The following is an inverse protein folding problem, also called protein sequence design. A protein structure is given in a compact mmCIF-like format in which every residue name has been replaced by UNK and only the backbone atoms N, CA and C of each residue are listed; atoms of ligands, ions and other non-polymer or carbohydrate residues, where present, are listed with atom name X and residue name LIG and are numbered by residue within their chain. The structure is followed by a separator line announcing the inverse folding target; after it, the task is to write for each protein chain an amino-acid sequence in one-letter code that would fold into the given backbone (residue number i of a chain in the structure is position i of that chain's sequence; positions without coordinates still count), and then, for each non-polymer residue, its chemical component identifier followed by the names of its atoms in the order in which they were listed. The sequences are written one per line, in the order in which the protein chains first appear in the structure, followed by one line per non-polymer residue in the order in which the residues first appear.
data_IF_655259865212
#
_entry.id   IF_655259865212
#
_cell.length_a   1.000
_cell.length_b   1.000
_cell.length_c   1.000
_cell.angle_alpha   90.00
_cell.angle_beta   90.00
_cell.angle_gamma   90.00
#
_symmetry.space_group_name_H-M   'P 1'
#
loop_
_entity.id
_entity.type
_entity.pdbx_description
1 polymer ?
#
# COMPACT_ATOMS: atom_id res chain seq x y z
N UNK A 1 56.26 -55.06 -53.57
CA UNK A 1 55.60 -53.63 -54.19
C UNK A 1 54.91 -54.15 -54.84
N UNK A 2 53.54 -53.67 -54.15
CA UNK A 2 52.16 -53.74 -54.53
C UNK A 2 51.55 -52.44 -53.85
N UNK A 3 51.09 -51.40 -54.58
CA UNK A 3 50.39 -50.00 -53.88
C UNK A 3 48.75 -50.80 -54.14
N UNK A 4 48.00 -49.96 -53.19
CA UNK A 4 46.29 -50.61 -52.72
C UNK A 4 46.34 -49.00 -52.28
N UNK A 5 45.22 -48.46 -52.88
CA UNK A 5 44.32 -47.37 -52.65
C UNK A 5 43.22 -47.57 -51.93
N UNK A 6 43.29 -46.66 -50.84
CA UNK A 6 41.82 -46.94 -50.65
C UNK A 6 40.79 -45.53 -50.61
N UNK A 7 39.97 -45.73 -51.18
CA UNK A 7 39.19 -44.74 -51.57
C UNK A 7 38.38 -44.27 -50.40
N UNK A 8 38.10 -43.56 -49.58
CA UNK A 8 37.03 -43.07 -48.73
C UNK A 8 36.06 -42.08 -49.57
N UNK A 9 34.73 -43.16 -49.66
CA UNK A 9 33.82 -41.98 -50.43
C UNK A 9 33.02 -41.61 -49.09
N UNK A 10 33.15 -40.24 -49.17
CA UNK A 10 32.45 -39.35 -48.84
C UNK A 10 30.60 -38.80 -49.20
N UNK A 11 29.42 -39.94 -48.59
CA UNK A 11 28.53 -39.43 -49.35
C UNK A 11 28.11 -38.39 -48.74
N UNK A 12 28.03 -37.18 -49.66
CA UNK A 12 26.80 -35.90 -49.55
C UNK A 12 25.53 -36.14 -49.89
N UNK A 13 24.49 -36.54 -49.46
CA UNK A 13 23.08 -36.41 -49.58
C UNK A 13 22.32 -36.38 -48.31
N UNK A 14 22.22 -35.64 -47.84
CA UNK A 14 20.94 -34.85 -46.62
C UNK A 14 20.25 -33.77 -47.36
N UNK A 15 19.99 -33.37 -48.66
CA UNK A 15 19.39 -31.92 -48.75
C UNK A 15 18.50 -31.28 -47.17
N UNK A 16 18.99 -30.31 -46.72
CA UNK A 16 18.40 -29.49 -45.99
C UNK A 16 17.36 -29.26 -46.67
N UNK A 17 16.52 -28.92 -46.67
CA UNK A 17 15.10 -28.65 -47.15
C UNK A 17 14.88 -26.98 -46.25
N UNK A 18 16.01 -26.27 -46.42
CA UNK A 18 15.81 -24.65 -45.93
C UNK A 18 14.16 -24.08 -46.58
N UNK A 19 13.21 -23.95 -45.97
CA UNK A 19 12.33 -23.47 -45.95
C UNK A 19 12.67 -22.18 -45.69
N UNK A 20 12.90 -21.82 -46.99
CA UNK A 20 12.96 -19.94 -47.29
C UNK A 20 11.74 -19.08 -47.04
N UNK A 21 11.70 -18.80 -45.40
CA UNK A 21 10.78 -18.59 -44.59
C UNK A 21 10.65 -16.78 -44.65
N UNK A 22 9.82 -15.83 -46.13
CA UNK A 22 9.64 -15.04 -46.80
C UNK A 22 10.17 -13.98 -45.26
N UNK A 23 11.32 -13.20 -45.82
CA UNK A 23 12.00 -12.01 -45.11
C UNK A 23 11.10 -11.52 -43.95
N UNK A 24 9.65 -11.14 -44.27
CA UNK A 24 8.72 -10.52 -43.82
C UNK A 24 8.19 -11.46 -42.40
N UNK A 25 8.59 -12.58 -42.03
CA UNK A 25 8.44 -13.32 -41.11
C UNK A 25 9.23 -13.11 -40.42
N UNK A 26 10.36 -12.78 -40.49
CA UNK A 26 11.34 -12.52 -39.34
C UNK A 26 10.96 -11.41 -38.44
N UNK A 27 10.28 -10.25 -39.43
CA UNK A 27 9.95 -9.05 -38.29
C UNK A 27 8.69 -9.39 -37.46
N UNK A 28 7.75 -10.09 -38.05
CA UNK A 28 6.58 -10.43 -37.25
C UNK A 28 7.30 -11.26 -35.95
N UNK A 29 8.19 -12.11 -36.19
CA UNK A 29 8.70 -13.28 -35.05
C UNK A 29 9.74 -12.29 -33.94
N UNK A 30 10.42 -11.24 -34.30
CA UNK A 30 10.84 -10.26 -33.58
C UNK A 30 10.06 -9.40 -32.68
N UNK A 31 9.18 -8.64 -33.68
CA UNK A 31 8.06 -8.09 -32.68
C UNK A 31 7.37 -8.98 -31.56
N UNK A 32 6.66 -10.07 -31.80
CA UNK A 32 6.49 -10.60 -30.71
C UNK A 32 7.30 -10.99 -29.80
N UNK A 33 8.63 -11.43 -30.35
CA UNK A 33 9.92 -11.47 -29.13
C UNK A 33 10.15 -10.38 -27.93
N UNK A 34 10.50 -9.14 -28.87
CA UNK A 34 10.60 -8.22 -27.72
C UNK A 34 8.90 -7.63 -26.92
N UNK A 35 8.20 -7.73 -27.40
CA UNK A 35 6.48 -7.85 -26.28
C UNK A 35 6.55 -8.50 -25.52
N UNK A 36 7.15 -9.64 -25.45
CA UNK A 36 6.96 -11.00 -24.66
C UNK A 36 8.17 -10.51 -23.62
N UNK A 37 9.44 -10.26 -24.14
CA UNK A 37 10.39 -9.47 -23.10
C UNK A 37 9.33 -8.25 -22.45
N UNK A 38 9.22 -7.52 -23.19
CA UNK A 38 8.38 -6.16 -22.74
C UNK A 38 7.50 -6.70 -21.39
N UNK A 39 6.59 -7.75 -21.52
CA UNK A 39 5.59 -8.42 -20.75
C UNK A 39 6.07 -8.64 -19.78
N UNK A 40 7.31 -9.81 -19.76
CA UNK A 40 7.82 -10.62 -18.71
C UNK A 40 8.49 -9.66 -17.90
N UNK A 41 8.85 -8.12 -18.18
CA UNK A 41 9.92 -7.00 -17.41
C UNK A 41 9.28 -6.58 -16.59
N UNK A 42 7.69 -6.64 -17.19
CA UNK A 42 6.25 -5.99 -16.25
C UNK A 42 6.02 -6.55 -15.34
N UNK A 43 5.96 -8.02 -15.30
CA UNK A 43 5.43 -9.08 -14.60
C UNK A 43 6.17 -9.46 -13.30
N UNK A 44 7.86 -9.01 -13.53
CA UNK A 44 8.92 -9.28 -12.63
C UNK A 44 8.79 -8.69 -11.41
N UNK A 45 8.25 -7.37 -11.40
CA UNK A 45 8.44 -6.50 -10.35
C UNK A 45 7.01 -6.46 -9.37
N UNK A 46 6.29 -7.83 -9.46
CA UNK A 46 4.96 -8.23 -8.35
C UNK A 46 5.31 -9.43 -8.02
N UNK A 47 6.50 -9.37 -6.91
CA UNK A 47 6.20 -10.84 -6.20
C UNK A 47 5.84 -10.21 -5.00
N UNK A 48 4.96 -10.44 -4.91
CA UNK A 48 3.83 -10.20 -3.38
C UNK A 48 4.52 -10.38 -2.52
N UNK A 49 5.37 -9.43 -2.18
CA UNK A 49 5.52 -8.92 -0.41
C UNK A 49 4.36 -8.65 0.19
N UNK A 50 3.50 -8.60 -0.16
CA UNK A 50 2.03 -8.11 0.95
C UNK A 50 1.39 -9.55 1.55
N UNK A 51 1.86 -10.74 1.06
CA UNK A 51 1.22 -12.01 1.68
C UNK A 51 2.31 -12.31 2.84
N UNK A 52 3.54 -12.18 2.78
CA UNK A 52 4.33 -12.26 4.14
C UNK A 52 4.05 -11.13 5.28
N UNK A 53 3.85 -10.23 4.88
CA UNK A 53 3.22 -9.22 5.54
C UNK A 53 2.21 -9.12 6.21
N UNK A 54 1.08 -9.22 5.56
CA UNK A 54 -0.44 -9.93 5.94
C UNK A 54 -0.58 -10.32 7.24
N UNK A 55 0.29 -11.66 7.11
CA UNK A 55 0.04 -12.61 8.79
C UNK A 55 0.84 -12.01 10.08
N UNK A 56 2.10 -11.45 9.63
CA UNK A 56 2.68 -10.49 10.70
C UNK A 56 2.15 -9.50 11.41
N UNK A 57 1.13 -8.93 10.35
CA UNK A 57 0.23 -7.53 11.01
C UNK A 57 -0.65 -7.96 11.76
N UNK A 58 -1.29 -9.42 11.40
CA UNK A 58 -2.63 -9.76 11.69
C UNK A 58 -2.24 -10.21 13.33
N UNK A 59 -0.85 -10.91 13.38
CA UNK A 59 -0.16 -11.11 14.82
C UNK A 59 0.23 -10.15 15.27
N UNK A 60 0.99 -9.21 14.90
CA UNK A 60 0.58 -7.74 15.78
C UNK A 60 -0.63 -7.00 15.70
N UNK A 61 -1.40 -6.87 15.39
CA UNK A 61 -2.98 -6.36 15.99
C UNK A 61 -3.19 -7.28 16.57
N UNK A 62 -3.12 -8.50 16.76
CA UNK A 62 -4.23 -9.29 18.03
C UNK A 62 -2.90 -9.06 19.04
N UNK A 63 -1.65 -8.78 19.48
CA UNK A 63 -0.68 -8.58 20.34
C UNK A 63 -1.55 -6.87 21.00
N UNK A 64 -1.46 -5.84 20.24
CA UNK A 64 -1.86 -4.93 20.45
C UNK A 64 -3.13 -4.41 21.30
N UNK A 65 -4.37 -5.69 20.59
CA UNK A 65 -6.31 -5.96 21.10
C UNK A 65 -5.67 -6.24 22.79
N UNK A 66 -4.79 -7.46 23.08
CA UNK A 66 -4.46 -8.49 23.90
C UNK A 66 -4.20 -7.69 25.35
N UNK A 67 -2.71 -6.67 24.33
CA UNK A 67 -2.45 -5.40 25.85
C UNK A 67 -3.43 -4.29 26.22
N UNK A 68 -4.15 -3.82 24.86
CA UNK A 68 -5.14 -3.10 25.14
C UNK A 68 -6.24 -3.08 26.43
N UNK A 69 -7.00 -4.66 25.95
CA UNK A 69 -7.87 -5.28 26.93
C UNK A 69 -7.29 -5.28 28.41
N UNK A 70 -5.90 -6.05 28.20
CA UNK A 70 -5.34 -6.50 29.63
C UNK A 70 -4.64 -5.50 30.44
N UNK A 71 -4.36 -3.98 29.64
CA UNK A 71 -4.27 -2.65 30.55
C UNK A 71 -5.19 -1.77 30.48
N UNK A 72 -6.57 -2.07 29.89
CA UNK A 72 -7.74 -1.24 29.97
C UNK A 72 -7.73 -0.88 31.50
N UNK A 73 -8.18 0.75 31.55
CA UNK A 73 -8.37 1.14 33.16
C UNK A 73 -9.38 0.29 34.05
N UNK A 74 -10.25 -0.36 33.77
CA UNK A 74 -11.24 -1.20 34.42
C UNK A 74 -10.85 -2.49 34.84
N UNK A 75 -9.13 -3.15 34.17
CA UNK A 75 -8.87 -4.19 34.65
C UNK A 75 -7.34 -3.81 35.66
N UNK A 76 -7.02 -2.70 35.47
CA UNK A 76 -5.75 -2.03 36.19
C UNK A 76 -6.06 -1.95 37.27
N UNK A 77 -6.91 -1.49 37.63
CA UNK A 77 -8.14 -1.12 39.03
C UNK A 77 -7.51 -2.66 39.87
N UNK A 78 -7.46 -3.83 39.18
CA UNK A 78 -7.66 -4.55 40.27
C UNK A 78 -6.01 -5.39 40.58
N UNK A 79 -5.35 -5.76 41.44
CA UNK A 79 -4.71 -6.24 41.60
C UNK A 79 -3.99 -7.12 40.97
N UNK A 80 -4.89 -8.20 40.47
CA UNK A 80 -4.20 -9.17 39.75
C UNK A 80 -4.40 -8.91 38.14
N UNK A 81 -5.29 -7.82 37.24
CA UNK A 81 -5.08 -7.06 36.04
C UNK A 81 -4.21 -5.92 36.05
N UNK A 82 -3.76 -5.72 36.73
CA UNK A 82 -2.30 -4.69 37.05
C UNK A 82 -0.99 -5.82 37.04
N UNK A 83 -0.76 -6.95 37.83
CA UNK A 83 0.05 -7.27 37.69
C UNK A 83 0.14 -8.58 36.15
N UNK A 84 -0.86 -8.80 35.53
CA UNK A 84 -1.20 -9.01 34.56
C UNK A 84 -0.48 -8.40 33.29
N UNK A 85 -0.93 -6.69 33.18
CA UNK A 85 -0.39 -5.74 32.22
C UNK A 85 1.32 -5.66 32.75
N UNK A 86 1.39 -5.58 33.75
CA UNK A 86 2.63 -4.99 34.08
C UNK A 86 3.35 -6.58 33.72
N UNK A 87 2.84 -7.63 33.79
CA UNK A 87 4.01 -8.94 33.51
C UNK A 87 4.46 -8.64 31.87
N UNK A 88 3.09 -8.35 30.76
CA UNK A 88 3.00 -8.10 29.67
C UNK A 88 3.90 -6.93 28.74
N UNK A 89 4.39 -5.86 29.94
CA UNK A 89 4.60 -4.11 29.56
C UNK A 89 6.17 -4.78 29.58
N UNK A 90 6.70 -5.79 30.51
CA UNK A 90 7.77 -5.39 31.36
C UNK A 90 9.16 -4.96 30.64
N UNK A 91 9.42 -5.78 29.34
CA UNK A 91 10.26 -5.64 28.65
C UNK A 91 10.06 -4.66 27.81
N UNK A 92 8.99 -4.04 27.36
CA UNK A 92 8.78 -2.84 26.52
C UNK A 92 8.37 -1.08 27.01
N UNK A 93 8.86 -1.12 28.65
CA UNK A 93 8.68 -0.27 29.25
C UNK A 93 9.25 1.14 28.63
N UNK A 94 10.14 0.40 28.17
CA UNK A 94 11.27 1.95 27.28
C UNK A 94 10.55 2.36 26.09
N UNK A 95 9.57 1.41 25.79
CA UNK A 95 8.71 2.53 24.44
C UNK A 95 7.33 3.80 25.39
N UNK A 96 6.67 3.77 26.32
CA UNK A 96 6.49 4.43 27.11
C UNK A 96 6.66 5.79 27.69
N UNK A 97 8.06 5.37 28.31
CA UNK A 97 8.93 6.47 28.67
C UNK A 97 9.67 7.54 28.05
N UNK A 98 8.70 8.56 27.71
CA UNK A 98 9.37 10.03 26.80
C UNK A 98 8.63 11.04 27.87
N UNK A 99 9.01 11.87 28.35
CA UNK A 99 9.09 13.21 27.56
C UNK A 99 9.86 13.97 27.97
N UNK A 100 10.73 13.84 28.90
CA UNK A 100 11.52 15.01 29.80
C UNK A 100 13.69 15.22 29.58
N UNK A 101 13.77 13.80 29.71
CA UNK A 101 15.16 13.76 29.68
C UNK A 101 15.70 13.62 28.89
N UNK A 102 16.91 14.28 27.99
CA UNK A 102 17.86 14.15 26.50
C UNK A 102 18.51 12.93 27.05
N UNK A 103 18.42 11.75 27.96
CA UNK A 103 18.83 10.53 27.58
C UNK A 103 18.78 9.67 26.48
N UNK A 104 19.44 9.95 25.86
CA UNK A 104 19.62 9.53 24.58
C UNK A 104 19.49 8.18 24.08
N UNK A 105 18.74 7.26 24.87
CA UNK A 105 18.71 5.69 24.98
C UNK A 105 16.85 4.97 24.75
N UNK A 106 15.98 6.00 24.79
CA UNK A 106 14.92 5.15 24.37
C UNK A 106 14.81 4.66 23.21
N UNK A 107 14.02 3.17 23.34
CA UNK A 107 13.91 2.46 22.71
C UNK A 107 12.54 2.08 21.42
N UNK A 108 12.11 3.54 21.73
CA UNK A 108 10.91 3.57 20.41
C UNK A 108 11.26 4.21 19.03
N UNK A 109 12.67 4.11 18.43
CA UNK A 109 13.63 3.75 17.06
C UNK A 109 14.07 2.44 16.69
N UNK A 110 14.11 1.19 17.63
CA UNK A 110 14.42 -0.30 17.49
C UNK A 110 13.11 -0.93 17.04
N UNK A 111 13.42 -1.60 15.77
CA UNK A 111 12.11 -1.87 15.13
C UNK A 111 12.19 -3.46 15.90
N UNK A 112 13.14 -3.94 16.75
CA UNK A 112 12.88 -5.18 17.63
C UNK A 112 12.12 -4.80 18.37
N UNK A 113 11.92 -3.75 18.96
CA UNK A 113 10.78 -4.03 20.33
C UNK A 113 9.53 -3.40 19.97
N UNK A 114 9.04 -3.30 18.76
CA UNK A 114 7.81 -3.01 18.43
C UNK A 114 7.04 -2.26 19.25
N UNK A 115 7.42 -1.07 19.33
CA UNK A 115 6.68 0.14 20.15
C UNK A 115 5.87 0.32 19.54
N UNK A 116 5.03 0.47 18.70
CA UNK A 116 3.48 0.92 18.29
C UNK A 116 2.53 -0.24 18.90
N UNK A 117 2.59 -1.35 19.04
CA UNK A 117 1.83 -2.70 19.73
C UNK A 117 1.96 -2.22 21.27
N UNK A 118 2.70 -1.90 21.75
CA UNK A 118 3.00 -1.27 23.58
C UNK A 118 2.21 0.01 24.01
N UNK A 119 1.95 0.52 22.74
CA UNK A 119 1.42 2.00 23.49
C UNK A 119 0.11 1.88 24.81
N UNK A 120 -0.98 0.30 24.48
CA UNK A 120 -1.46 0.58 25.72
C UNK A 120 -0.85 0.02 26.69
N UNK A 121 0.01 0.09 26.62
CA UNK A 121 1.08 -0.17 28.14
C UNK A 121 1.14 1.13 28.91
N UNK A 122 0.68 2.22 28.12
CA UNK A 122 1.04 3.66 28.54
C UNK A 122 -0.26 4.16 30.08
N UNK A 123 -1.01 3.38 30.12
CA UNK A 123 -2.30 3.15 31.40
C UNK A 123 -1.64 2.71 32.26
N UNK A 124 -0.42 1.64 32.30
CA UNK A 124 0.53 1.27 33.76
C UNK A 124 1.14 2.48 34.54
N UNK A 125 1.56 3.42 33.53
CA UNK A 125 2.83 4.29 34.48
C UNK A 125 1.36 5.76 34.28
N UNK A 126 0.08 5.82 34.06
CA UNK A 126 -0.29 6.94 34.42
C UNK A 126 -1.58 6.63 35.29
N UNK A 127 -1.10 6.29 36.35
CA UNK A 127 -1.85 5.77 37.80
C UNK A 127 -1.60 6.67 38.80
N UNK A 128 -1.14 7.72 38.84
CA UNK A 128 -0.68 8.49 40.12
C UNK A 128 -0.53 10.12 40.13
N UNK A 129 0.03 10.57 39.09
CA UNK A 129 0.74 11.59 39.16
C UNK A 129 0.22 13.06 38.81
N UNK A 130 -1.33 12.86 38.26
CA UNK A 130 -1.47 14.09 37.79
C UNK A 130 -2.31 14.80 38.88
N UNK A 131 -2.79 14.20 40.11
CA UNK A 131 -3.81 14.92 41.29
C UNK A 131 -3.21 14.58 42.53
N UNK A 132 -1.76 14.43 42.72
CA UNK A 132 -0.16 14.50 44.08
C UNK A 132 0.68 15.54 43.89
N UNK A 133 0.26 16.98 44.00
CA UNK A 133 1.17 17.39 44.64
C UNK A 133 1.72 16.84 45.84
N UNK A 134 3.22 16.32 45.76
CA UNK A 134 4.51 15.70 46.64
C UNK A 134 4.33 16.78 47.08
N UNK A 135 4.18 17.44 48.49
CA UNK A 135 5.14 17.72 49.68
C UNK A 135 5.96 16.65 49.84
N UNK A 136 7.08 16.71 49.65
CA UNK A 136 8.39 16.11 49.57
C UNK A 136 9.02 16.64 51.02
N UNK A 137 8.45 15.75 51.94
CA UNK A 137 8.28 15.54 53.58
C UNK A 137 8.13 14.37 53.89
N UNK A 138 9.19 13.45 54.73
CA UNK A 138 9.07 12.32 55.30
C UNK A 138 9.27 10.70 54.66
N UNK A 139 10.90 10.83 53.35
CA UNK A 139 11.60 9.54 52.89
C UNK A 139 12.83 10.30 54.00
N UNK A 140 12.80 9.67 55.01
CA UNK A 140 14.20 9.59 55.97
C UNK A 140 14.42 8.31 55.27
N UNK A 141 15.65 8.36 54.66
CA UNK A 141 16.14 7.08 54.19
C UNK A 141 17.85 7.08 54.80
N UNK A 142 18.18 7.02 55.81
CA UNK A 142 19.28 7.32 56.19
C UNK A 142 20.74 7.11 55.38
N UNK A 143 21.29 7.72 54.46
CA UNK A 143 22.61 7.69 53.83
C UNK A 143 23.55 8.53 54.78
N UNK A 144 24.38 8.25 55.02
CA UNK A 144 25.59 8.82 55.94
C UNK A 144 26.29 10.26 55.36
N UNK A 145 26.42 11.36 56.09
CA UNK A 145 26.48 13.27 55.90
C UNK A 145 27.71 12.93 55.15
N UNK A 146 28.57 12.22 54.28
CA UNK A 146 29.83 12.16 53.93
C UNK A 146 30.04 12.51 52.72
N UNK A 147 30.36 13.63 51.75
CA UNK A 147 29.80 13.57 50.22
C UNK A 147 28.29 14.21 50.00
N UNK A 148 28.08 14.80 49.39
CA UNK A 148 29.23 16.20 48.19
C UNK A 148 28.46 17.75 48.41
N UNK A 149 29.10 18.49 49.02
CA UNK A 149 28.94 19.85 49.16
C UNK A 149 29.11 20.15 47.18
N UNK A 150 28.43 20.90 46.40
CA UNK A 150 28.53 22.26 45.79
C UNK A 150 27.50 22.59 44.35
N UNK A 151 27.45 23.65 44.62
CA UNK A 151 26.97 24.32 43.50
C UNK A 151 25.03 24.63 42.68
N UNK A 152 24.43 25.42 44.06
CA UNK A 152 24.07 26.60 43.33
C UNK A 152 23.81 27.14 41.73
N UNK A 153 22.06 27.55 41.70
CA UNK A 153 21.95 28.63 41.07
C UNK A 153 22.19 28.96 40.14
N UNK A 154 21.36 28.25 39.07
CA UNK A 154 20.58 29.40 37.93
C UNK A 154 19.30 29.32 37.56
N UNK A 155 18.43 30.49 37.56
CA UNK A 155 17.65 31.19 36.77
C UNK A 155 18.02 31.47 35.24
N UNK A 156 17.31 31.10 34.88
CA UNK A 156 17.02 31.91 33.23
C UNK A 156 16.40 31.00 31.99
N UNK A 157 15.29 31.94 31.38
CA UNK A 157 15.10 32.27 30.32
C UNK A 157 15.39 31.66 29.09
N UNK A 158 13.75 31.75 28.63
CA UNK A 158 13.75 31.18 27.12
C UNK A 158 14.65 31.93 26.13
N UNK A 159 15.20 31.00 25.40
CA UNK A 159 15.78 31.48 23.91
C UNK A 159 15.92 30.59 23.09
N UNK A 160 15.14 31.43 21.79
CA UNK A 160 14.73 30.39 20.97
C UNK A 160 16.05 30.97 19.82
N UNK A 161 16.67 29.72 19.28
CA UNK A 161 17.69 30.40 18.11
C UNK A 161 17.55 29.39 17.37
N UNK A 162 17.33 29.52 15.69
CA UNK A 162 17.38 28.76 14.62
C UNK A 162 18.78 28.23 14.43
N UNK A 163 18.81 26.99 13.69
CA UNK A 163 19.40 27.00 12.46
C UNK A 163 19.33 25.14 12.46
N UNK A 164 17.96 25.06 10.97
CA UNK A 164 18.16 24.31 10.15
C UNK A 164 17.87 24.77 8.75
N UNK A 165 18.92 24.63 7.99
CA UNK A 165 18.69 24.21 6.82
C UNK A 165 19.37 23.05 6.38
N UNK A 166 18.94 21.91 6.00
CA UNK A 166 18.83 20.88 5.87
C UNK A 166 17.82 19.45 5.68
N UNK A 167 16.71 19.55 6.40
CA UNK A 167 15.90 18.92 6.54
C UNK A 167 14.39 18.53 5.61
N UNK A 168 14.45 20.04 4.96
CA UNK A 168 13.18 20.43 4.15
C UNK A 168 12.89 18.89 3.04
N UNK A 169 13.99 18.20 2.62
CA UNK A 169 13.56 17.01 2.00
C UNK A 169 13.11 15.09 2.68
N UNK A 170 13.51 15.38 3.79
CA UNK A 170 13.01 13.88 4.31
C UNK A 170 11.62 14.33 4.89
N UNK A 171 11.08 15.87 5.69
CA UNK A 171 9.64 16.09 6.28
C UNK A 171 8.66 15.10 5.26
N UNK A 172 8.94 15.88 3.53
CA UNK A 172 7.76 15.26 3.15
C UNK A 172 6.99 13.85 2.87
N UNK A 173 8.35 12.88 2.96
CA UNK A 173 7.90 11.60 3.25
C UNK A 173 7.55 10.68 3.90
N UNK A 174 7.51 11.22 5.39
CA UNK A 174 7.02 11.13 6.82
C UNK A 174 5.46 11.35 6.10
N UNK A 175 5.27 12.76 6.34
CA UNK A 175 3.87 13.73 6.34
C UNK A 175 3.08 12.75 4.43
N UNK A 176 3.71 12.57 4.19
CA UNK A 176 3.15 11.15 2.83
C UNK A 176 2.34 10.20 3.46
N UNK A 177 3.40 9.30 4.05
CA UNK A 177 2.79 8.26 5.31
C UNK A 177 1.81 7.93 5.70
N UNK A 178 1.99 9.65 6.88
CA UNK A 178 0.79 9.51 7.83
C UNK A 178 -0.43 10.22 6.78
N UNK A 179 -0.36 11.20 6.11
CA UNK A 179 -1.46 11.23 5.05
C UNK A 179 -2.13 9.80 4.14
N UNK A 180 -1.30 9.14 3.79
CA UNK A 180 -2.18 7.40 3.67
C UNK A 180 -2.05 6.79 4.79
N UNK A 181 -1.76 6.85 5.89
CA UNK A 181 -2.42 6.17 6.94
C UNK A 181 -4.08 6.85 7.13
N UNK A 182 -4.15 7.75 7.15
CA UNK A 182 -5.18 8.65 7.88
C UNK A 182 -6.20 8.28 6.69
N UNK A 183 -5.73 8.06 5.10
CA UNK A 183 -7.03 8.36 4.59
C UNK A 183 -7.04 7.17 4.33
N UNK A 184 -6.65 6.49 4.85
CA UNK A 184 -7.10 4.35 4.09
C UNK A 184 -7.67 4.39 5.61
N UNK A 185 -7.65 4.51 7.14
CA UNK A 185 -8.41 4.11 7.92
C UNK A 185 -9.78 5.35 8.25
N UNK A 186 -9.63 6.67 7.81
CA UNK A 186 -10.97 7.31 7.73
C UNK A 186 -11.47 7.19 6.13
N UNK A 187 -11.34 6.06 5.43
CA UNK A 187 -11.84 6.15 4.30
C UNK A 187 -13.72 5.52 4.49
N UNK A 188 -14.06 6.07 3.60
CA UNK A 188 -15.96 6.02 3.97
C UNK A 188 -16.18 4.26 4.40
N UNK A 189 -15.65 3.31 3.71
CA UNK A 189 -16.15 1.83 4.01
C UNK A 189 -15.76 1.46 5.73
N UNK A 190 -14.57 2.27 5.99
CA UNK A 190 -14.28 1.96 7.26
C UNK A 190 -14.99 2.36 8.35
N UNK A 191 -15.64 3.80 8.12
CA UNK A 191 -16.19 4.82 8.99
C UNK A 191 -18.12 4.12 8.96
N UNK A 192 -18.32 3.22 9.00
CA UNK A 192 -19.63 2.68 8.66
C UNK A 192 -19.67 1.68 10.12
N UNK A 193 -18.07 1.32 10.27
CA UNK A 193 -18.08 0.72 11.53
C UNK A 193 -17.49 1.22 12.99
N UNK A 194 -18.39 0.68 13.65
CA UNK A 194 -17.65 1.76 15.32
C UNK A 194 -16.34 1.45 15.23
N UNK A 195 -15.97 0.82 14.85
CA UNK A 195 -14.39 0.80 15.54
C UNK A 195 -13.70 1.68 14.56
N UNK A 196 -13.68 1.05 12.75
CA UNK A 196 -13.07 2.73 11.94
C UNK A 196 -13.43 3.56 12.44
N UNK A 197 -14.69 4.51 13.07
CA UNK A 197 -14.70 5.30 13.04
C UNK A 197 -14.20 6.19 14.36
N UNK A 198 -14.21 4.82 15.60
CA UNK A 198 -13.22 5.02 16.68
C UNK A 198 -11.69 5.84 16.65
N UNK A 199 -10.94 4.63 15.48
CA UNK A 199 -9.73 4.68 15.42
C UNK A 199 -9.52 5.84 14.33
N UNK A 200 -10.67 6.28 13.42
CA UNK A 200 -10.28 7.53 12.54
C UNK A 200 -10.38 8.70 13.61
N UNK A 201 -11.20 8.82 14.13
CA UNK A 201 -11.27 10.19 15.66
C UNK A 201 -10.11 10.07 16.18
N UNK A 202 -9.55 9.10 17.15
CA UNK A 202 -8.97 9.13 17.77
C UNK A 202 -6.97 10.13 16.91
N UNK A 203 -7.13 9.13 15.51
CA UNK A 203 -5.99 10.11 14.86
C UNK A 203 -6.41 11.34 14.51
N UNK A 204 -8.10 11.96 14.22
CA UNK A 204 -7.85 13.07 13.54
C UNK A 204 -8.14 14.33 15.33
N UNK A 205 -8.03 13.91 16.49
CA UNK A 205 -8.05 14.78 17.58
C UNK A 205 -7.57 15.76 17.77
N UNK A 206 -6.03 15.20 17.12
CA UNK A 206 -5.48 16.92 17.10
C UNK A 206 -5.48 17.51 16.09
N UNK A 207 -5.81 17.03 15.06
CA UNK A 207 -6.00 18.11 13.41
C UNK A 207 -7.36 18.30 13.48
N UNK A 208 -8.36 18.59 14.28
CA UNK A 208 -9.27 18.91 14.30
C UNK A 208 -9.36 20.35 14.15
N UNK A 209 -8.23 20.87 14.50
CA UNK A 209 -8.22 22.73 14.49
C UNK A 209 -7.70 23.06 13.01
N UNK A 210 -7.39 22.50 12.25
CA UNK A 210 -7.29 22.72 10.66
C UNK A 210 -8.68 22.72 9.83
N UNK A 211 -9.44 22.15 10.60
CA UNK A 211 -10.74 22.34 9.54
C UNK A 211 -11.78 23.55 10.31
N UNK A 212 -11.99 24.36 9.22
CA UNK A 212 -13.24 25.63 9.57
C UNK A 212 -14.46 25.23 10.15
N UNK A 213 -15.08 25.69 11.34
CA UNK A 213 -15.79 25.10 11.64
C UNK A 213 -17.59 25.82 11.29
N UNK A 214 -17.22 27.01 10.66
CA UNK A 214 -18.50 26.98 9.39
C UNK A 214 -18.61 26.59 8.68
N UNK A 215 -17.58 26.18 7.68
CA UNK A 215 -17.64 25.07 6.68
C UNK A 215 -18.73 23.98 6.56
N UNK A 216 -17.51 23.10 8.06
CA UNK A 216 -18.38 21.98 8.39
C UNK A 216 -19.40 21.94 8.73
N UNK A 217 -20.07 22.84 9.16
CA UNK A 217 -21.08 23.16 10.20
C UNK A 217 -22.03 23.43 9.17
N UNK A 218 -22.28 24.20 7.53
CA UNK A 218 -22.97 23.54 6.74
C UNK A 218 -23.39 22.91 6.00
N UNK A 219 -22.14 22.27 6.43
CA UNK A 219 -21.97 21.12 4.93
C UNK A 219 -22.68 19.23 6.06
N UNK A 220 -22.83 19.61 7.14
CA UNK A 220 -22.81 18.77 8.24
C UNK A 220 -23.73 19.47 9.61
N UNK A 221 -24.50 19.76 9.76
CA UNK A 221 -25.12 20.96 10.52
C UNK A 221 -25.15 20.15 12.09
N UNK A 222 -25.41 18.50 11.65
CA UNK A 222 -25.50 17.55 12.82
C UNK A 222 -24.21 17.00 13.35
N UNK A 223 -23.06 17.57 13.21
CA UNK A 223 -22.06 16.64 13.19
C UNK A 223 -21.73 16.40 14.44
N UNK A 224 -21.71 17.27 15.73
CA UNK A 224 -21.93 17.29 17.08
C UNK A 224 -22.60 16.17 17.51
N UNK A 225 -23.89 15.97 17.05
CA UNK A 225 -24.69 15.11 17.71
C UNK A 225 -24.24 13.62 17.24
N UNK A 226 -23.72 13.36 15.82
CA UNK A 226 -23.83 12.10 15.37
C UNK A 226 -22.88 11.48 16.12
N UNK A 227 -21.23 12.12 16.15
CA UNK A 227 -20.26 12.43 17.13
C UNK A 227 -20.64 11.49 18.45
N UNK A 228 -21.08 12.67 19.12
CA UNK A 228 -21.55 11.92 20.75
C UNK A 228 -22.32 10.80 20.70
N UNK A 229 -23.42 10.60 19.61
CA UNK A 229 -24.50 9.02 19.49
C UNK A 229 -23.29 8.23 19.19
N UNK A 230 -22.29 7.87 18.50
CA UNK A 230 -21.08 6.87 18.21
C UNK A 230 -20.24 7.20 19.39
N UNK A 231 -20.47 8.09 20.24
CA UNK A 231 -19.27 7.80 21.29
C UNK A 231 -17.69 8.13 21.27
N UNK A 232 -17.63 9.14 20.04
CA UNK A 232 -16.54 10.10 18.89
C UNK A 232 -16.37 11.25 20.19
N UNK A 233 -15.54 10.77 21.35
CA UNK A 233 -15.43 12.42 22.14
C UNK A 233 -14.32 13.42 21.16
N UNK A 234 -14.83 14.32 20.20
CA UNK A 234 -14.01 15.22 19.38
C UNK A 234 -14.10 16.59 19.54
N UNK A 235 -13.29 17.38 20.63
CA UNK A 235 -13.37 18.41 20.85
C UNK A 235 -13.25 19.52 19.54
N UNK A 236 -14.88 19.86 18.73
CA UNK A 236 -14.94 20.59 17.97
C UNK A 236 -14.46 22.06 18.40
N UNK A 237 -14.51 22.62 19.50
CA UNK A 237 -13.99 24.06 19.77
C UNK A 237 -12.85 24.59 19.76
N UNK A 238 -12.17 23.82 18.98
CA UNK A 238 -10.36 23.80 18.61
C UNK A 238 -10.41 23.91 16.72
N UNK A 239 -11.47 23.76 16.43
CA UNK A 239 -11.72 23.87 15.00
C UNK A 239 -11.27 25.45 14.41
N UNK A 240 -10.86 25.66 12.76
CA UNK A 240 -10.27 26.70 13.03
C UNK A 240 -8.71 27.68 13.20
N UNK A 241 -8.45 26.72 13.95
CA UNK A 241 -7.44 27.73 15.61
C UNK A 241 -6.15 27.18 14.34
N UNK A 242 -6.17 26.30 13.89
CA UNK A 242 -4.59 25.69 13.14
C UNK A 242 -4.38 26.50 11.46
N UNK A 243 -5.39 27.53 11.36
CA UNK A 243 -5.25 28.03 9.76
C UNK A 243 -4.31 28.71 9.37
N UNK A 244 -3.43 29.68 10.46
CA UNK A 244 -2.96 30.70 10.54
C UNK A 244 -1.69 30.13 10.32
N UNK A 245 -1.20 29.52 9.90
CA UNK A 245 0.41 29.06 10.47
C UNK A 245 0.42 28.95 9.07
N UNK A 246 1.67 29.61 8.28
CA UNK A 246 2.32 29.41 7.21
C UNK A 246 3.22 28.70 6.64
N UNK A 247 3.26 27.73 7.52
CA UNK A 247 3.27 26.35 7.48
C UNK A 247 2.39 25.14 7.32
N UNK A 248 0.74 25.10 6.50
CA UNK A 248 -0.17 24.67 6.33
C UNK A 248 0.37 22.85 6.20
N UNK A 249 1.60 22.54 6.24
CA UNK A 249 2.17 20.67 6.23
C UNK A 249 1.03 20.34 7.25
N UNK A 250 1.28 20.25 7.93
CA UNK A 250 0.44 19.54 8.93
C UNK A 250 -1.23 19.32 8.21
N UNK A 251 -1.93 20.28 8.55
CA UNK A 251 -3.36 20.09 8.11
C UNK A 251 -3.13 19.38 6.64
N UNK A 252 -2.42 19.45 5.79
CA UNK A 252 -2.66 18.29 4.36
C UNK A 252 -2.54 17.08 4.82
N UNK A 253 -1.74 16.59 5.45
CA UNK A 253 -1.77 15.38 5.99
C UNK A 253 -2.45 15.07 6.73
N UNK A 254 -3.81 15.58 7.28
CA UNK A 254 -4.84 15.55 7.94
C UNK A 254 -5.84 15.54 6.96
N UNK A 255 -5.97 15.75 6.14
CA UNK A 255 -7.04 16.38 4.61
C UNK A 255 -8.29 15.10 4.86
N UNK A 256 -7.71 13.71 5.20
CA UNK A 256 -8.53 12.44 5.01
C UNK A 256 -9.52 12.67 6.47
N UNK A 257 -9.33 13.45 7.86
CA UNK A 257 -9.90 13.47 8.93
C UNK A 257 -11.15 14.33 8.36
N UNK A 258 -11.54 15.18 7.12
CA UNK A 258 -12.95 15.61 7.16
C UNK A 258 -13.94 14.62 6.25
N UNK A 259 -13.71 13.48 6.37
CA UNK A 259 -14.62 12.30 6.07
C UNK A 259 -15.34 12.01 6.87
N UNK A 260 -14.37 11.82 8.30
CA UNK A 260 -15.37 11.99 9.82
C UNK A 260 -16.35 13.04 9.96
N UNK A 261 -15.63 14.29 9.82
CA UNK A 261 -16.69 15.44 9.81
C UNK A 261 -18.18 15.55 8.85
N UNK A 262 -17.86 14.59 7.94
CA UNK A 262 -19.05 14.89 7.27
C UNK A 262 -20.11 13.75 7.18
N UNK A 263 -19.91 12.49 7.67
CA UNK A 263 -20.57 11.29 8.55
C UNK A 263 -22.10 11.61 8.74
N UNK A 264 -22.70 11.00 7.39
CA UNK A 264 -24.43 11.39 8.08
C UNK A 264 -24.77 12.65 7.35
N UNK A 265 -23.77 13.66 6.66
CA UNK A 265 -24.28 13.85 5.63
C UNK A 265 -25.39 13.53 3.96
N UNK A 266 -26.10 13.76 3.88
CA UNK A 266 -26.47 12.99 2.45
C UNK A 266 -25.96 14.24 1.36
N UNK A 267 -24.59 15.04 1.47
CA UNK A 267 -23.78 15.19 0.38
C UNK A 267 -22.83 14.82 0.14
N UNK A 268 -22.08 13.70 0.85
CA UNK A 268 -21.10 12.91 0.41
C UNK A 268 -20.75 12.14 -0.75
N UNK A 269 -22.18 12.15 -1.70
CA UNK A 269 -22.13 11.26 -2.68
C UNK A 269 -21.66 12.41 -3.97
N UNK A 270 -21.61 13.55 -4.05
CA UNK A 270 -21.04 14.78 -4.65
C UNK A 270 -19.77 15.06 -4.40
N UNK A 271 -18.65 14.45 -4.56
CA UNK A 271 -17.23 14.70 -4.73
C UNK A 271 -17.50 16.47 -5.77
N UNK A 272 -17.73 17.01 -4.26
CA UNK A 272 -17.44 18.29 -4.26
C UNK A 272 -15.84 18.81 -4.54
N UNK A 273 -15.33 18.78 -6.39
CA UNK A 273 -13.49 18.78 -6.60
C UNK A 273 -13.76 20.56 -6.04
N UNK A 274 -12.84 20.30 -4.89
CA UNK A 274 -11.86 21.13 -4.70
C UNK A 274 -10.68 21.10 -4.98
N UNK A 275 -11.41 22.66 -5.87
CA UNK A 275 -10.19 22.96 -6.92
C UNK A 275 -9.36 23.66 -6.00
N UNK A 276 -8.51 22.67 -4.98
CA UNK A 276 -7.73 23.12 -4.44
C UNK A 276 -6.51 21.79 -4.71
N UNK A 277 -5.72 23.14 -4.97
CA UNK A 277 -4.22 22.53 -6.12
C UNK A 277 -3.58 21.06 -5.28
N UNK A 278 -3.60 20.39 -5.39
CA UNK A 278 -3.39 18.92 -5.15
C UNK A 278 -2.14 18.50 -6.07
N UNK A 279 -0.60 18.89 -6.62
CA UNK A 279 0.00 18.37 -7.11
C UNK A 279 0.02 17.11 -6.17
N UNK A 280 -0.24 15.81 -6.84
CA UNK A 280 1.04 14.44 -6.72
C UNK A 280 -0.42 13.45 -6.55
N UNK A 281 -0.85 12.66 -7.75
CA UNK A 281 -1.52 11.33 -8.18
C UNK A 281 -1.69 11.11 -9.54
N UNK A 282 -0.55 11.19 -9.45
CA UNK A 282 -1.07 11.18 -11.40
C UNK A 282 -0.19 9.46 -11.56
N UNK A 283 -0.16 8.65 -10.80
CA UNK A 283 0.23 7.04 -11.28
C UNK A 283 -1.03 6.26 -11.85
N UNK A 284 -2.17 6.59 -11.20
CA UNK A 284 -3.36 5.48 -11.56
C UNK A 284 -3.74 6.14 -12.63
N UNK A 285 -3.83 6.79 -13.50
CA UNK A 285 -4.67 7.65 -14.56
C UNK A 285 -3.76 6.55 -15.40
N UNK A 286 -2.50 6.96 -15.79
CA UNK A 286 -1.52 6.71 -16.99
C UNK A 286 -1.99 4.94 -16.72
N UNK A 287 -2.35 3.57 -16.46
CA UNK A 287 -2.58 2.79 -16.42
C UNK A 287 -4.05 2.40 -16.77
N UNK A 288 -5.24 3.33 -16.35
CA UNK A 288 -6.27 3.25 -17.00
C UNK A 288 -6.36 3.94 -18.68
N UNK A 289 -5.69 4.70 -19.03
CA UNK A 289 -5.82 4.82 -20.00
C UNK A 289 -4.99 4.12 -20.88
N UNK A 290 -4.23 3.16 -21.06
CA UNK A 290 -3.22 2.73 -21.28
C UNK A 290 -4.24 1.04 -21.86
N UNK A 291 -4.85 0.45 -20.90
CA UNK A 291 -5.55 -0.52 -20.98
C UNK A 291 -6.45 -1.26 -22.12
N UNK A 292 -7.24 0.45 -23.13
CA UNK A 292 -8.13 0.06 -24.15
C UNK A 292 -7.10 0.36 -25.37
N UNK A 293 -5.84 0.22 -25.64
CA UNK A 293 -4.81 0.49 -26.53
C UNK A 293 -4.44 -1.30 -26.72
N UNK A 294 -4.57 -1.71 -25.44
CA UNK A 294 -3.72 -3.35 -25.37
C UNK A 294 -5.09 -3.92 -26.30
N UNK A 295 -6.88 -4.10 -25.63
CA UNK A 295 -7.51 -4.45 -26.19
C UNK A 295 -7.48 -4.40 -27.64
N UNK A 296 -7.30 -3.02 -28.21
CA UNK A 296 -7.43 -3.22 -29.89
C UNK A 296 -6.28 -3.39 -30.53
N UNK A 297 -5.04 -3.81 -30.37
CA UNK A 297 -3.91 -4.20 -30.54
C UNK A 297 -4.26 -5.96 -30.52
N UNK A 298 -4.65 -6.62 -29.70
CA UNK A 298 -4.91 -7.78 -29.67
C UNK A 298 -6.05 -8.26 -30.72
N UNK A 299 -7.31 -7.10 -30.75
CA UNK A 299 -7.81 -7.32 -31.99
C UNK A 299 -7.97 -7.65 -33.32
N UNK A 300 -6.83 -6.37 -33.33
CA UNK A 300 -6.32 -6.04 -34.68
C UNK A 300 -5.39 -7.13 -34.76
N UNK A 301 -4.32 -7.63 -33.81
CA UNK A 301 -3.46 -8.59 -34.39
C UNK A 301 -4.65 -10.20 -34.71
N UNK A 302 -5.36 -10.50 -33.68
CA UNK A 302 -6.59 -11.76 -34.17
C UNK A 302 -6.94 -11.39 -35.68
N UNK A 303 -7.59 -10.36 -35.96
CA UNK A 303 -8.77 -10.05 -37.36
C UNK A 303 -7.14 -10.52 -38.26
N UNK A 304 -6.08 -9.61 -38.19
CA UNK A 304 -5.00 -9.88 -38.89
C UNK A 304 -4.67 -11.21 -39.14
N UNK A 305 -4.42 -12.10 -38.45
CA UNK A 305 -4.55 -13.89 -38.54
C UNK A 305 -5.43 -14.78 -39.23
N UNK A 306 -6.46 -14.08 -38.72
CA UNK A 306 -7.71 -14.52 -39.79
C UNK A 306 -7.75 -14.54 -41.22
N UNK A 307 -7.55 -13.47 -41.41
CA UNK A 307 -7.17 -12.51 -42.48
C UNK A 307 -6.48 -13.33 -43.71
N UNK A 308 -5.61 -14.28 -43.59
CA UNK A 308 -4.83 -15.20 -43.74
C UNK A 308 -5.71 -16.12 -44.81
N UNK A 309 -5.73 -15.66 -46.14
CA UNK A 309 -6.52 -15.89 -47.59
C UNK A 309 -6.39 -17.57 -48.01
N UNK A 310 -7.28 -17.67 -48.30
CA UNK A 310 -7.30 -19.54 -49.25
C UNK A 310 -6.14 -19.06 -50.18
N UNK A 311 -5.39 -20.59 -49.61
CA UNK A 311 -4.04 -20.14 -50.72
C UNK A 311 -4.73 -20.77 -51.53
N UNK A 312 -3.95 -20.30 -53.11
CA UNK A 312 -4.63 -20.27 -54.07
C UNK A 312 -4.19 -21.54 -54.47
N UNK A 313 -4.90 -22.72 -54.66
CA UNK A 313 -5.08 -23.97 -54.79
C UNK A 313 -4.27 -24.08 -56.52
N UNK A 314 -2.98 -24.67 -56.36
CA UNK A 314 -2.47 -24.89 -57.66
C UNK A 314 -3.43 -26.22 -58.34
N UNK A 315 -3.83 -25.57 -59.49
CA UNK A 315 -4.26 -26.33 -60.39
C UNK A 315 -3.37 -27.58 -60.80
N UNK A 316 -3.28 -28.53 -60.38
CA UNK A 316 -2.62 -29.51 -61.07
C UNK A 316 -3.48 -30.23 -61.70
N UNK A 317 -3.27 -29.81 -63.01
CA UNK A 317 -3.16 -30.88 -64.48
C UNK A 317 -3.51 -32.67 -64.34
N UNK A 318 -4.17 -32.99 -63.50
CA UNK A 318 -3.80 -34.75 -63.63
C UNK A 318 -4.53 -34.89 -64.91
N UNK A 319 -3.61 -34.76 -66.03
CA UNK A 319 -3.80 -36.14 -66.95
C UNK A 319 -3.41 -37.26 -66.84
N UNK A 320 -4.88 -38.12 -66.22
CA UNK A 320 -4.58 -39.82 -66.30
C UNK A 320 -6.01 -40.27 -66.52
N UNK A 321 -5.66 -40.69 -67.74
CA UNK A 321 -6.24 -41.94 -68.28
C UNK A 321 -7.92 -42.50 -68.31
N UNK A 322 -8.87 -42.70 -69.04
CA UNK A 322 -9.57 -43.71 -69.78
C UNK A 322 -10.17 -43.81 -70.77
N UNK A 323 -10.28 -43.83 -71.74
CA UNK A 323 -11.33 -44.01 -72.50
C UNK A 323 -11.51 -45.55 -72.25
N UNK A 324 -12.22 -46.31 -71.80
CA UNK A 324 -13.01 -47.70 -71.88
C UNK A 324 -13.98 -47.94 -72.83
N UNK A 325 -13.34 -49.12 -73.08
CA UNK A 325 -14.37 -50.39 -74.14
C UNK A 325 -15.80 -49.95 -73.94
N UNK A 326 -16.62 -49.68 -74.81
CA UNK A 326 -17.94 -49.88 -75.33
C UNK A 326 -17.96 -50.88 -76.29
N UNK A 327 -18.60 -51.79 -75.33
CA UNK A 327 -19.20 -53.02 -75.98
C UNK A 327 -20.79 -53.09 -76.72
N UNK A 328 -20.82 -52.81 -77.82
CA UNK A 328 -21.97 -53.41 -78.09
C UNK A 328 -21.96 -53.82 -79.37
N UNK A 329 -22.17 -55.35 -79.68
CA UNK A 329 -23.45 -55.98 -80.09
C UNK A 329 -23.96 -55.26 -81.75
N UNK A 330 -23.76 -55.83 -81.97
CA UNK A 330 -24.60 -56.21 -83.61
C UNK A 330 -24.30 -57.39 -84.03
N UNK A 331 -24.31 -58.43 -84.13
CA UNK A 331 -25.87 -59.40 -84.95
C UNK A 331 -25.48 -59.22 -86.32
N UNK A 332 -24.85 -60.53 -87.07
CA UNK A 332 -25.34 -60.99 -88.75
C UNK A 332 -25.11 -61.94 -88.68
N UNK A 333 -26.18 -63.02 -88.31
CA UNK A 333 -26.05 -64.40 -88.85
C UNK A 333 -27.39 -64.27 -89.70
N UNK A 334 -27.62 -65.39 -91.04
CA UNK A 334 -28.75 -65.74 -92.04
C UNK A 334 -29.25 -64.55 -92.40
N UNK A 335 -29.88 -64.25 -93.87
CA UNK A 335 -30.26 -65.21 -94.35
C UNK A 335 -30.45 -64.94 -96.47
N UNK A 336 -30.14 -65.99 -96.96
CA UNK A 336 -30.27 -66.03 -98.46
C UNK A 336 -28.78 -65.79 -99.05
#
# INVERSE_FOLDING_TARGET
MKSCNESLDTDDSDGHAARRLPKKWLFILCFFLTAILLFISSQMTGIDITDITSAARDEMLQLAENITKSCSFSNIKSEKGRGECQEICKYHSCCVWNDDVKTSHGCRNDPDMMCPVYVGCKSLFNSDDDDKQYNLEDINVGIPADMIASASDQTSTVVENSSTQNDYNQSNSELGLISHVISTVCENGNLHTHQGLHECGALCSSSICCFNHTNIYALNPHVDTILKLEGVALNLTSMGKCMNDESNHFCQAHSGCKKLLLIGSSNTGSAVGDNEATGGNQENVVMRALMPFGIVICIVTYLLMQKRLPSPDTYEASEQDNLVEASGSDREMNEI
#
